data_IF_183641376431
#
_entry.id   IF_183641376431
#
_cell.length_a   1.000
_cell.length_b   1.000
_cell.length_c   1.000
_cell.angle_alpha   90.00
_cell.angle_beta   90.00
_cell.angle_gamma   90.00
#
_symmetry.space_group_name_H-M   'P 1'
#
loop_
_entity.id
_entity.type
_entity.pdbx_description
1 polymer ?
#
# COMPACT_ATOMS: atom_id res chain seq x y z
N UNK A 1 6.61 -5.20 4.97
CA UNK A 1 7.22 -4.99 3.77
C UNK A 1 8.74 -4.69 3.65
N UNK A 2 8.84 -3.91 4.19
CA UNK A 2 10.28 -3.03 4.22
C UNK A 2 11.50 -4.56 4.81
N UNK A 3 11.43 -4.99 5.99
CA UNK A 3 11.91 -6.22 6.71
C UNK A 3 11.39 -7.26 5.65
N UNK A 4 10.66 -7.91 5.01
CA UNK A 4 10.32 -8.80 4.31
C UNK A 4 11.55 -8.82 3.34
N UNK A 5 11.35 -7.38 2.34
CA UNK A 5 12.13 -7.52 1.86
C UNK A 5 13.63 -7.63 1.57
N UNK A 6 14.29 -7.01 3.02
CA UNK A 6 15.70 -7.31 3.48
C UNK A 6 15.80 -8.85 3.85
N UNK A 7 15.21 -9.62 4.47
CA UNK A 7 14.65 -10.73 4.26
C UNK A 7 15.47 -11.54 3.19
N UNK A 8 14.28 -11.51 2.10
CA UNK A 8 14.69 -11.78 1.11
C UNK A 8 15.45 -11.53 0.37
N UNK A 9 16.26 -10.32 0.37
CA UNK A 9 17.76 -10.23 -0.06
C UNK A 9 18.63 -11.27 0.29
N UNK A 10 18.84 -11.15 1.79
CA UNK A 10 19.33 -11.99 2.47
C UNK A 10 18.97 -13.33 2.01
N UNK A 11 18.46 -13.75 1.92
CA UNK A 11 18.01 -15.24 1.68
C UNK A 11 18.45 -15.85 0.15
N UNK A 12 18.59 -14.08 -0.69
CA UNK A 12 19.57 -14.59 -1.92
C UNK A 12 20.67 -14.35 -1.88
N UNK A 13 21.57 -14.03 -0.90
CA UNK A 13 22.68 -14.01 -0.49
C UNK A 13 23.08 -12.58 -1.03
N UNK A 14 22.60 -11.39 -0.96
CA UNK A 14 22.62 -10.04 -2.00
C UNK A 14 23.39 -9.12 -0.73
N UNK A 15 22.93 -9.64 0.69
CA UNK A 15 22.80 -8.75 2.01
C UNK A 15 22.99 -9.61 3.29
N UNK A 16 23.49 -9.14 4.26
CA UNK A 16 23.20 -9.21 5.68
C UNK A 16 22.71 -7.97 6.47
N UNK A 17 21.93 -8.18 7.44
CA UNK A 17 21.33 -7.44 8.14
C UNK A 17 21.44 -7.99 9.49
N UNK A 18 21.47 -7.03 10.39
CA UNK A 18 20.96 -7.76 12.03
C UNK A 18 19.74 -6.84 12.41
N UNK A 19 18.80 -7.07 12.95
CA UNK A 19 17.30 -6.26 13.45
C UNK A 19 17.31 -6.32 14.76
N UNK A 20 17.21 -4.91 15.01
CA UNK A 20 16.82 -4.65 16.62
C UNK A 20 14.93 -4.08 16.43
N UNK A 21 14.89 -4.44 17.97
CA UNK A 21 13.38 -3.68 17.66
C UNK A 21 13.54 -2.85 19.09
N UNK A 22 14.00 -1.42 18.74
CA UNK A 22 13.62 -0.76 19.80
C UNK A 22 12.32 -0.47 20.68
N UNK A 23 12.39 -1.77 21.80
CA UNK A 23 10.54 -1.91 22.50
C UNK A 23 10.44 -0.31 23.51
N UNK A 24 11.71 0.19 23.68
CA UNK A 24 11.52 1.21 24.54
C UNK A 24 11.58 2.48 24.13
N UNK A 25 11.97 2.43 22.84
CA UNK A 25 11.95 3.89 22.17
C UNK A 25 11.07 4.84 22.26
N UNK A 26 11.37 5.39 23.87
CA UNK A 26 10.78 7.17 23.59
C UNK A 26 11.20 8.16 23.32
N UNK A 27 12.59 8.06 22.27
CA UNK A 27 13.57 9.21 22.41
C UNK A 27 14.17 8.90 20.88
N UNK A 28 14.46 8.28 20.18
CA UNK A 28 15.13 8.13 19.20
C UNK A 28 14.39 8.19 17.39
N UNK A 29 13.32 7.36 17.33
CA UNK A 29 12.61 7.98 16.03
C UNK A 29 11.50 8.56 16.76
N UNK A 30 10.99 10.20 15.78
CA UNK A 30 10.15 10.60 15.63
C UNK A 30 8.45 10.69 15.92
N UNK A 31 8.62 9.19 14.94
CA UNK A 31 7.05 8.46 14.74
C UNK A 31 7.32 6.94 14.71
N UNK A 32 6.27 6.27 14.65
CA UNK A 32 6.38 4.53 14.44
C UNK A 32 6.55 4.57 13.28
N UNK A 33 6.52 5.00 12.17
CA UNK A 33 6.22 4.53 10.36
C UNK A 33 7.72 5.06 10.06
N UNK A 34 8.92 4.57 10.45
CA UNK A 34 10.08 4.95 10.40
C UNK A 34 11.11 3.88 10.42
N UNK A 35 11.84 3.20 9.33
CA UNK A 35 12.81 2.04 9.37
C UNK A 35 14.34 2.65 9.34
N UNK A 36 15.05 3.02 10.09
CA UNK A 36 16.26 3.59 10.04
C UNK A 36 16.98 2.13 9.57
N UNK A 37 18.26 2.05 8.75
CA UNK A 37 19.26 1.25 8.43
C UNK A 37 20.26 2.01 7.87
N UNK A 38 21.84 1.03 8.80
CA UNK A 38 22.90 1.70 8.81
C UNK A 38 23.62 0.76 8.18
N UNK A 39 24.36 1.30 6.90
CA UNK A 39 25.24 0.34 6.07
C UNK A 39 26.46 0.90 5.27
N UNK A 40 27.74 0.40 5.00
CA UNK A 40 28.42 1.40 4.41
C UNK A 40 28.67 2.72 4.88
N UNK A 41 28.49 3.10 6.13
CA UNK A 41 29.36 4.29 6.52
C UNK A 41 28.01 5.47 6.28
N UNK A 42 26.89 4.80 5.74
CA UNK A 42 25.66 5.38 5.14
C UNK A 42 24.62 5.18 6.23
N UNK A 43 23.41 6.40 6.50
CA UNK A 43 22.85 5.99 7.08
C UNK A 43 21.34 6.63 6.29
N UNK A 44 20.51 5.48 5.90
CA UNK A 44 18.86 5.16 5.16
C UNK A 44 17.64 5.57 6.09
N UNK A 45 17.12 6.34 5.80
CA UNK A 45 15.87 6.54 6.51
C UNK A 45 14.47 6.00 5.38
N UNK A 46 13.44 5.07 5.69
CA UNK A 46 12.19 4.47 5.25
C UNK A 46 11.20 5.09 5.86
N UNK A 47 10.55 6.07 5.10
CA UNK A 47 9.21 6.66 5.84
C UNK A 47 8.14 6.36 5.34
N UNK A 48 7.08 5.72 6.09
CA UNK A 48 5.92 5.07 5.84
C UNK A 48 4.96 5.98 6.44
N UNK A 49 5.06 7.02 6.55
CA UNK A 49 4.17 7.98 6.68
C UNK A 49 2.94 7.78 5.88
N UNK A 50 1.64 8.89 6.31
CA UNK A 50 1.03 9.58 4.78
C UNK A 50 1.01 10.87 4.80
N UNK A 51 1.49 10.79 4.10
CA UNK A 51 1.58 12.14 3.92
C UNK A 51 2.72 13.15 4.65
N UNK A 52 2.38 14.37 4.54
CA UNK A 52 3.26 15.68 5.15
C UNK A 52 2.41 16.51 6.40
N UNK A 53 1.77 15.57 7.09
CA UNK A 53 0.98 15.93 8.67
C UNK A 53 2.07 16.62 9.06
N UNK A 54 1.07 17.28 10.38
CA UNK A 54 1.89 17.91 11.57
C UNK A 54 3.05 17.15 12.82
N UNK A 55 2.86 15.81 12.00
CA UNK A 55 4.12 14.89 12.43
C UNK A 55 5.24 14.93 12.27
N UNK A 56 4.99 14.81 11.04
CA UNK A 56 5.91 14.55 9.71
C UNK A 56 6.71 16.12 9.87
N UNK A 57 6.13 17.15 9.66
CA UNK A 57 6.73 18.85 9.99
C UNK A 57 6.83 18.46 10.90
N UNK A 58 7.08 18.32 12.31
CA UNK A 58 8.06 18.44 13.72
C UNK A 58 9.09 17.68 13.42
N UNK A 59 9.12 16.18 12.63
CA UNK A 59 10.07 15.45 12.50
C UNK A 59 11.45 16.02 11.53
N UNK A 60 11.13 17.03 10.78
CA UNK A 60 11.72 17.34 9.84
C UNK A 60 13.19 17.52 10.20
N UNK A 61 13.12 18.56 11.18
CA UNK A 61 14.98 18.88 11.64
C UNK A 61 15.41 17.27 12.46
N UNK A 62 14.95 16.49 12.78
CA UNK A 62 15.73 15.05 13.08
C UNK A 62 15.94 14.49 11.98
N UNK A 63 15.11 14.51 10.82
CA UNK A 63 15.42 13.19 9.39
C UNK A 63 16.67 14.47 9.23
N UNK A 64 16.77 15.76 9.01
CA UNK A 64 17.40 16.45 8.26
C UNK A 64 19.15 15.99 8.58
N UNK A 65 19.30 16.21 10.06
CA UNK A 65 20.63 15.74 11.10
C UNK A 65 20.83 14.26 10.88
N UNK A 66 19.61 13.01 10.44
CA UNK A 66 20.35 12.10 10.60
C UNK A 66 20.41 10.87 9.18
N UNK A 67 19.38 11.53 8.11
CA UNK A 67 19.38 10.44 6.98
C UNK A 67 20.31 11.53 6.50
N UNK A 68 21.16 10.47 5.55
CA UNK A 68 22.15 10.86 4.28
C UNK A 68 21.13 10.85 3.00
N UNK A 69 19.99 9.72 3.39
CA UNK A 69 19.19 9.42 2.14
C UNK A 69 18.10 9.03 3.03
N UNK A 70 16.51 10.08 2.53
CA UNK A 70 15.39 9.51 2.97
C UNK A 70 14.31 8.90 2.03
N UNK A 71 14.07 7.83 1.98
CA UNK A 71 12.85 6.88 1.24
C UNK A 71 11.71 7.42 1.47
N UNK A 72 10.83 7.71 0.96
CA UNK A 72 9.42 8.31 1.13
C UNK A 72 8.52 7.39 0.69
N UNK A 73 7.57 7.06 0.86
CA UNK A 73 5.96 6.32 0.47
C UNK A 73 4.97 7.18 0.17
N UNK A 74 4.68 8.49 0.72
CA UNK A 74 4.29 9.78 0.13
C UNK A 74 5.34 11.08 -0.61
N UNK A 75 5.72 9.99 -1.38
CA UNK A 75 6.63 11.47 -2.56
C UNK A 75 6.29 12.10 -2.93
N UNK A 76 6.12 13.46 -3.21
CA UNK A 76 5.89 14.35 -3.98
C UNK A 76 6.81 15.67 -4.33
N UNK A 77 7.12 15.79 -5.46
CA UNK A 77 8.29 16.92 -5.64
C UNK A 77 7.63 18.10 -5.25
N UNK A 78 6.19 18.71 -5.44
CA UNK A 78 6.32 19.63 -4.79
C UNK A 78 6.11 19.80 -3.47
N UNK A 79 5.74 18.92 -2.38
CA UNK A 79 6.05 18.63 -1.18
C UNK A 79 7.53 19.05 -0.87
N UNK A 80 8.18 17.96 -1.51
CA UNK A 80 9.97 17.99 -1.27
C UNK A 80 10.26 19.49 -1.69
N UNK A 81 9.56 20.37 -2.30
CA UNK A 81 10.48 21.59 -2.63
C UNK A 81 10.40 22.48 -1.58
N UNK A 82 9.18 21.99 -0.59
CA UNK A 82 8.86 22.67 0.83
C UNK A 82 9.82 22.59 2.14
N UNK A 83 10.17 21.37 1.55
CA UNK A 83 11.18 20.85 3.15
C UNK A 83 12.31 21.57 3.65
N UNK A 84 13.15 21.74 4.30
CA UNK A 84 14.51 22.48 4.74
C UNK A 84 15.11 21.61 3.41
N UNK A 85 16.08 22.90 3.12
CA UNK A 85 17.58 22.98 2.14
C UNK A 85 18.50 21.25 2.38
N UNK A 86 18.80 21.00 3.62
CA UNK A 86 19.01 19.81 3.72
C UNK A 86 18.99 18.75 3.61
N UNK A 87 17.64 18.52 3.70
CA UNK A 87 16.85 17.29 3.02
C UNK A 87 16.49 17.39 1.69
N UNK A 88 16.41 18.39 1.08
CA UNK A 88 15.48 18.37 -0.23
C UNK A 88 16.27 17.33 -1.57
N UNK A 89 17.45 17.72 -1.40
CA UNK A 89 18.08 16.73 -2.12
C UNK A 89 18.94 15.08 -2.16
N UNK A 90 18.11 14.71 -0.75
CA UNK A 90 17.76 13.46 -0.03
C UNK A 90 17.14 12.60 -0.16
N UNK A 91 15.58 13.08 -0.56
CA UNK A 91 14.45 12.29 -0.44
C UNK A 91 14.65 12.05 -2.08
N UNK A 92 13.74 10.57 -1.72
CA UNK A 92 13.59 9.71 -2.94
C UNK A 92 12.38 9.18 -2.59
N UNK A 93 11.81 8.42 -3.82
CA UNK A 93 10.32 7.70 -4.01
C UNK A 93 10.69 6.37 -3.04
N UNK A 94 10.00 6.03 -2.21
CA UNK A 94 9.93 4.62 -1.93
C UNK A 94 9.27 3.28 -2.50
N UNK A 95 7.67 4.25 -3.21
CA UNK A 95 6.68 3.44 -3.97
C UNK A 95 5.70 2.72 -2.86
N UNK A 96 5.12 1.90 -3.58
CA UNK A 96 3.75 1.55 -2.72
C UNK A 96 4.36 0.35 -1.69
N UNK A 97 3.39 -0.19 -0.70
CA UNK A 97 3.07 -0.38 0.37
C UNK A 97 2.21 -1.37 0.85
N UNK A 98 2.78 -2.58 1.43
CA UNK A 98 1.71 -3.50 1.78
C UNK A 98 1.87 -4.46 2.73
N UNK A 99 1.22 -4.83 3.33
CA UNK A 99 1.53 -5.51 4.90
C UNK A 99 1.48 -7.10 4.16
N UNK A 100 3.17 -7.45 3.78
CA UNK A 100 3.31 -8.74 3.27
C UNK A 100 4.51 -9.26 4.55
N UNK A 101 4.52 -10.15 4.65
CA UNK A 101 5.14 -11.33 5.44
C UNK A 101 6.28 -11.99 4.13
N UNK A 102 7.64 -12.59 4.72
CA UNK A 102 8.43 -14.33 4.49
C UNK A 102 8.72 -14.68 5.29
N UNK A 103 9.18 -15.92 5.00
CA UNK A 103 9.63 -16.82 5.84
C UNK A 103 10.82 -16.00 6.47
N UNK A 104 11.09 -16.48 7.68
CA UNK A 104 12.45 -15.98 8.19
C UNK A 104 11.88 -14.39 8.89
N UNK A 105 11.07 -13.74 8.51
CA UNK A 105 10.64 -12.19 8.75
C UNK A 105 10.76 -12.28 10.57
N UNK A 106 11.94 -11.10 10.67
CA UNK A 106 11.81 -11.19 12.19
C UNK A 106 10.51 -10.60 13.18
N UNK A 107 9.92 -9.61 12.49
CA UNK A 107 8.82 -9.27 12.71
C UNK A 107 7.40 -10.73 12.96
N UNK A 108 7.68 -11.57 12.81
CA UNK A 108 7.00 -12.66 12.65
C UNK A 108 7.05 -13.41 14.28
N UNK A 109 8.48 -12.91 14.88
CA UNK A 109 8.65 -14.00 15.98
C UNK A 109 7.80 -13.51 17.06
N UNK A 110 7.07 -14.70 17.93
CA UNK A 110 6.43 -14.28 18.73
C UNK A 110 7.41 -14.38 20.47
N UNK A 111 7.65 -13.28 20.59
CA UNK A 111 8.58 -13.34 21.69
C UNK A 111 7.69 -12.85 23.10
N UNK A 112 7.27 -12.84 23.05
CA UNK A 112 6.17 -12.51 24.85
C UNK A 112 4.94 -12.75 24.71
N UNK A 113 4.40 -12.57 25.90
CA UNK A 113 2.77 -12.96 26.16
C UNK A 113 2.03 -11.70 25.40
N UNK A 114 2.29 -10.63 25.17
CA UNK A 114 1.53 -9.85 23.91
C UNK A 114 1.40 -10.31 23.04
N UNK A 115 2.53 -10.36 22.28
CA UNK A 115 2.46 -10.84 20.85
C UNK A 115 1.64 -12.27 20.81
N UNK A 116 1.61 -12.78 21.52
CA UNK A 116 0.88 -14.50 21.49
C UNK A 116 -0.60 -13.92 21.65
N UNK A 117 -0.91 -13.05 22.62
CA UNK A 117 -2.43 -12.34 22.02
C UNK A 117 -3.01 -12.08 21.37
N UNK A 118 -1.78 -10.71 20.35
CA UNK A 118 -2.15 -10.05 18.99
C UNK A 118 -2.03 -11.17 17.84
N UNK A 119 -1.15 -12.45 18.06
CA UNK A 119 -1.21 -13.38 16.93
C UNK A 119 -2.78 -14.47 17.02
N UNK A 120 -3.51 -14.44 17.96
CA UNK A 120 -4.36 -15.16 18.36
C UNK A 120 -5.46 -13.71 17.82
N UNK A 121 -5.30 -12.69 18.02
CA UNK A 121 -6.42 -11.44 17.63
C UNK A 121 -6.53 -11.41 16.06
N UNK A 122 -4.57 -11.82 15.35
CA UNK A 122 -4.99 -11.64 14.14
C UNK A 122 -5.47 -12.82 13.59
N UNK A 123 -5.85 -14.08 14.24
CA UNK A 123 -6.51 -15.13 13.85
C UNK A 123 -7.70 -15.39 13.72
N UNK A 124 -8.13 -14.74 14.62
CA UNK A 124 -9.46 -14.75 14.99
C UNK A 124 -10.64 -13.53 14.08
N UNK A 125 -9.52 -12.15 13.57
CA UNK A 125 -10.18 -11.03 12.65
C UNK A 125 -9.59 -11.40 11.02
N UNK A 126 -8.30 -11.40 11.16
CA UNK A 126 -7.83 -11.77 9.71
C UNK A 126 -7.72 -13.01 9.31
N UNK A 127 -8.46 -14.25 9.79
CA UNK A 127 -8.58 -15.46 9.60
C UNK A 127 -7.02 -16.39 9.33
N UNK A 128 -5.99 -15.86 9.91
CA UNK A 128 -4.63 -16.39 9.53
C UNK A 128 -3.62 -15.79 10.95
N UNK A 129 -2.45 -16.03 10.94
CA UNK A 129 -1.73 -15.41 11.85
C UNK A 129 -1.04 -14.45 10.74
N UNK A 130 -0.03 -13.35 11.18
CA UNK A 130 1.39 -12.67 10.40
C UNK A 130 1.94 -13.17 8.90
N UNK A 131 2.32 -14.08 9.61
CA UNK A 131 3.17 -15.09 9.14
C UNK A 131 2.83 -16.20 7.97
N UNK A 132 1.02 -16.11 8.12
CA UNK A 132 0.53 -16.67 6.79
C UNK A 132 0.58 -15.92 5.30
N UNK A 133 0.68 -14.69 5.63
CA UNK A 133 0.43 -13.40 4.64
C UNK A 133 1.51 -13.26 3.97
N UNK A 134 2.66 -14.48 3.55
CA UNK A 134 3.53 -14.71 2.47
C UNK A 134 3.05 -13.67 0.98
N UNK A 135 3.84 -13.87 0.19
CA UNK A 135 3.81 -12.98 -1.16
C UNK A 135 3.05 -13.78 -2.06
N UNK A 136 3.56 -15.43 -1.70
CA UNK A 136 2.26 -16.38 -2.73
C UNK A 136 0.80 -15.79 -2.28
N UNK A 137 0.46 -15.81 -1.11
CA UNK A 137 -0.67 -15.25 -0.75
C UNK A 137 -1.80 -14.00 -1.76
N UNK A 138 -0.30 -13.21 -2.62
CA UNK A 138 -0.85 -12.10 -3.39
C UNK A 138 -1.15 -12.26 -4.24
N UNK A 139 0.08 -12.88 -4.71
CA UNK A 139 1.05 -13.03 -6.42
C UNK A 139 -0.04 -14.23 -7.06
N UNK A 140 -0.28 -13.15 -8.47
CA UNK A 140 -1.20 -14.04 -8.95
C UNK A 140 -0.83 -13.61 -10.21
N UNK A 141 -0.44 -14.92 -11.52
CA UNK A 141 -0.55 -14.00 -12.64
C UNK A 141 -1.66 -13.48 -13.59
N UNK A 142 -1.33 -12.71 -14.31
CA UNK A 142 -2.49 -12.06 -15.70
C UNK A 142 -3.36 -13.03 -15.56
N UNK A 143 -5.00 -13.16 -15.67
CA UNK A 143 -5.76 -14.36 -16.15
C UNK A 143 -6.91 -12.80 -17.28
N UNK A 144 -6.81 -13.76 -18.42
CA UNK A 144 -7.80 -12.98 -19.68
C UNK A 144 -9.21 -13.89 -19.27
N UNK A 145 -10.60 -12.69 -19.05
CA UNK A 145 -11.54 -13.16 -18.74
C UNK A 145 -12.91 -12.20 -19.98
N UNK A 146 -13.33 -13.14 -20.63
CA UNK A 146 -14.20 -12.61 -21.77
C UNK A 146 -15.29 -11.50 -20.60
N UNK A 147 -15.46 -11.56 -19.39
CA UNK A 147 -16.62 -10.83 -18.93
C UNK A 147 -15.78 -10.68 -17.42
N UNK A 148 -14.92 -9.37 -17.57
CA UNK A 148 -14.68 -8.96 -16.23
C UNK A 148 -15.14 -8.62 -15.09
N UNK A 149 -14.79 -8.53 -13.54
CA UNK A 149 -15.52 -8.26 -12.86
C UNK A 149 -14.85 -7.64 -11.77
N UNK A 150 -15.59 -6.64 -11.11
CA UNK A 150 -15.08 -5.55 -10.16
C UNK A 150 -15.16 -5.57 -9.09
N UNK A 151 -13.91 -5.39 -8.30
CA UNK A 151 -13.65 -4.92 -6.95
C UNK A 151 -13.73 -4.03 -6.33
N UNK A 152 -13.93 -3.30 -5.22
CA UNK A 152 -13.89 -2.55 -3.82
C UNK A 152 -14.06 -2.48 -2.81
N UNK A 153 -13.57 -2.78 -2.25
CA UNK A 153 -13.18 -2.73 -0.57
C UNK A 153 -12.59 -1.76 0.38
N UNK A 154 -13.51 -0.74 1.03
CA UNK A 154 -13.01 0.32 1.58
C UNK A 154 -13.25 0.54 3.09
N UNK A 155 -13.13 1.00 3.87
CA UNK A 155 -13.00 1.57 5.18
C UNK A 155 -13.69 3.23 5.29
N UNK A 156 -14.42 3.11 6.59
CA UNK A 156 -14.36 4.49 6.92
C UNK A 156 -13.29 5.13 8.00
N UNK A 157 -12.74 6.56 8.34
CA UNK A 157 -12.12 7.13 8.81
C UNK A 157 -13.09 7.97 9.85
N UNK A 158 -12.32 8.22 11.04
CA UNK A 158 -12.70 8.93 12.32
C UNK A 158 -11.55 9.38 13.12
N UNK A 159 -12.41 11.21 13.81
CA UNK A 159 -10.99 11.65 13.80
C UNK A 159 -11.53 12.24 15.15
N UNK A 160 -10.97 12.88 15.97
CA UNK A 160 -11.60 13.56 17.16
C UNK A 160 -12.16 14.67 16.98
N UNK A 161 -13.42 15.35 17.44
CA UNK A 161 -14.09 16.31 17.22
C UNK A 161 -12.93 17.63 17.46
N UNK A 162 -13.19 18.55 16.41
CA UNK A 162 -12.00 19.70 16.34
C UNK A 162 -10.91 19.46 15.50
N UNK A 163 -10.24 17.68 14.95
CA UNK A 163 -9.49 17.53 14.40
C UNK A 163 -9.07 18.53 12.91
N UNK A 164 -7.69 18.51 12.81
CA UNK A 164 -7.67 19.18 11.44
C UNK A 164 -7.95 18.61 9.94
N UNK A 165 -7.82 16.95 10.33
CA UNK A 165 -8.38 15.69 9.27
C UNK A 165 -9.95 16.08 9.12
N UNK A 166 -10.68 16.87 10.16
CA UNK A 166 -12.37 16.65 10.27
C UNK A 166 -13.03 16.71 9.09
N UNK A 167 -12.61 17.73 7.58
CA UNK A 167 -13.49 18.18 6.73
C UNK A 167 -13.00 16.90 5.84
N UNK A 168 -11.27 16.44 5.28
CA UNK A 168 -11.11 16.10 4.48
C UNK A 168 -11.20 14.36 5.46
N UNK A 169 -11.69 13.91 6.57
CA UNK A 169 -12.40 12.66 6.80
C UNK A 169 -13.71 12.41 6.02
N UNK A 170 -14.30 13.47 6.28
CA UNK A 170 -15.69 13.74 5.90
C UNK A 170 -15.95 13.67 4.27
N UNK A 171 -15.37 14.41 3.58
CA UNK A 171 -15.17 14.54 2.04
C UNK A 171 -15.04 12.90 1.82
N UNK A 172 -13.89 12.33 2.08
CA UNK A 172 -13.20 11.32 2.00
C UNK A 172 -14.39 9.59 2.15
N UNK A 173 -14.92 9.91 3.61
CA UNK A 173 -16.07 8.67 3.79
C UNK A 173 -17.24 8.81 3.23
N UNK A 174 -17.75 10.44 2.68
CA UNK A 174 -18.53 10.72 1.26
C UNK A 174 -18.50 9.87 -0.17
N UNK A 175 -17.16 10.09 -0.77
CA UNK A 175 -16.69 9.44 -1.67
C UNK A 175 -16.84 8.22 -1.88
N UNK A 176 -16.24 7.68 -0.29
CA UNK A 176 -16.03 6.05 -0.68
C UNK A 176 -17.59 5.24 -0.02
N UNK A 177 -18.63 6.03 0.38
CA UNK A 177 -20.04 5.11 0.55
C UNK A 177 -20.15 5.60 -0.41
N UNK A 178 -20.33 7.06 -1.81
CA UNK A 178 -21.07 7.04 -2.89
C UNK A 178 -20.15 5.70 -3.93
N UNK A 179 -19.55 5.64 -3.95
CA UNK A 179 -18.34 4.94 -4.91
C UNK A 179 -18.53 3.17 -4.58
N UNK A 180 -19.01 3.23 -3.88
CA UNK A 180 -20.11 1.39 -3.18
C UNK A 180 -20.92 1.45 -3.88
N UNK A 181 -21.89 2.28 -3.43
CA UNK A 181 -23.25 2.38 -3.73
C UNK A 181 -23.74 2.76 -5.55
N UNK A 182 -22.96 3.28 -6.01
CA UNK A 182 -22.77 3.17 -7.04
C UNK A 182 -22.21 2.16 -7.96
N UNK A 183 -20.84 1.63 -7.80
CA UNK A 183 -20.60 0.36 -8.20
C UNK A 183 -21.62 -1.02 -7.80
N UNK A 184 -22.18 -0.98 -6.80
CA UNK A 184 -23.03 -1.85 -6.28
C UNK A 184 -24.46 -1.95 -7.22
N UNK A 185 -24.55 -0.62 -7.24
CA UNK A 185 -25.88 -0.40 -8.17
C UNK A 185 -25.85 -1.27 -9.85
N UNK A 186 -24.89 -0.59 -10.49
CA UNK A 186 -24.41 -0.44 -12.02
C UNK A 186 -24.28 -1.94 -12.22
N UNK A 187 -23.06 -2.80 -11.39
CA UNK A 187 -22.71 -3.70 -11.83
C UNK A 187 -23.15 -5.32 -11.26
N UNK A 188 -24.08 -4.65 -10.00
CA UNK A 188 -24.50 -6.26 -9.30
C UNK A 188 -24.00 -7.61 -8.84
N UNK A 189 -24.29 -8.35 -9.74
CA UNK A 189 -23.74 -9.41 -9.21
C UNK A 189 -21.77 -9.65 -10.23
N UNK A 190 -21.45 -9.02 -11.02
CA UNK A 190 -20.38 -9.02 -11.30
C UNK A 190 -19.34 -7.83 -10.47
N UNK A 191 -20.24 -6.86 -9.31
CA UNK A 191 -19.56 -6.45 -8.22
C UNK A 191 -19.43 -7.29 -6.99
N UNK A 192 -17.93 -7.47 -6.50
CA UNK A 192 -17.96 -7.71 -4.94
C UNK A 192 -17.07 -6.52 -3.87
N UNK A 193 -17.74 -6.45 -3.03
CA UNK A 193 -17.17 -5.04 -2.56
C UNK A 193 -18.06 -4.17 -1.32
N UNK A 194 -17.52 -3.28 -0.56
CA UNK A 194 -18.25 -2.96 0.32
C UNK A 194 -17.37 -2.05 1.32
N UNK A 195 -18.12 -1.32 2.18
CA UNK A 195 -17.38 -0.45 3.60
C UNK A 195 -17.38 -1.86 4.43
N UNK A 196 -15.97 -1.99 5.13
CA UNK A 196 -15.43 -2.64 6.31
C UNK A 196 -16.64 -2.43 7.15
N UNK A 197 -17.19 -3.27 8.29
CA UNK A 197 -18.14 -2.95 9.29
C UNK A 197 -17.79 -1.86 10.20
N UNK A 198 -18.53 -1.17 10.19
CA UNK A 198 -18.20 -0.07 11.18
C UNK A 198 -19.50 0.33 12.00
N UNK A 199 -19.63 0.47 13.65
CA UNK A 199 -20.66 0.13 14.50
C UNK A 199 -20.80 2.07 14.57
N UNK A 200 -20.12 2.37 14.26
CA UNK A 200 -20.59 3.95 14.58
C UNK A 200 -21.56 4.41 12.78
N UNK A 201 -21.53 3.69 12.11
CA UNK A 201 -22.04 3.95 10.73
C UNK A 201 -22.81 2.85 10.02
N UNK A 202 -23.50 1.49 10.91
CA UNK A 202 -23.67 0.60 10.89
C UNK A 202 -25.75 1.15 10.67
N UNK A 203 -26.17 1.90 11.28
CA UNK A 203 -27.32 2.49 11.59
C UNK A 203 -27.74 2.92 10.60
N UNK A 204 -27.03 3.68 9.22
CA UNK A 204 -27.89 4.97 8.16
C UNK A 204 -27.25 3.91 7.11
N UNK A 205 -25.81 2.97 7.11
CA UNK A 205 -24.87 2.87 5.62
C UNK A 205 -24.68 1.15 5.58
N UNK A 206 -25.48 0.27 6.72
CA UNK A 206 -25.37 -1.09 6.84
C UNK A 206 -25.53 -1.59 5.07
N UNK A 207 -26.47 -1.19 4.69
CA UNK A 207 -26.30 -2.04 3.21
C UNK A 207 -25.43 -1.67 2.42
N UNK A 208 -24.46 -1.12 2.66
CA UNK A 208 -23.05 -0.62 1.72
C UNK A 208 -22.16 -1.68 2.98
N UNK A 209 -22.33 -2.15 3.81
CA UNK A 209 -21.22 -3.05 4.77
C UNK A 209 -21.03 -4.25 4.16
N UNK A 210 -19.61 -4.61 4.46
CA UNK A 210 -19.74 -6.15 4.02
C UNK A 210 -19.65 -6.90 5.65
N UNK A 211 -19.78 -7.71 5.56
CA UNK A 211 -20.23 -8.37 6.67
C UNK A 211 -18.41 -8.78 6.99
N UNK A 212 -18.36 -8.85 8.90
CA UNK A 212 -16.97 -8.97 9.12
C UNK A 212 -16.25 -10.54 8.90
N UNK A 213 -16.66 -11.05 8.19
CA UNK A 213 -16.43 -12.82 8.07
C UNK A 213 -15.52 -12.57 6.50
N UNK A 214 -16.29 -11.78 5.68
CA UNK A 214 -15.97 -11.55 4.75
C UNK A 214 -14.77 -10.64 3.78
N UNK A 215 -15.01 -9.54 5.42
CA UNK A 215 -13.65 -8.71 5.30
C UNK A 215 -12.38 -8.90 6.06
N UNK A 216 -12.29 -10.67 6.31
CA UNK A 216 -11.38 -10.86 7.04
C UNK A 216 -10.17 -11.31 6.02
N UNK A 217 -8.96 -10.68 6.10
CA UNK A 217 -7.44 -10.69 5.62
C UNK A 217 -7.67 -11.80 4.27
N UNK A 218 -7.25 -13.11 4.85
CA UNK A 218 -7.52 -14.86 4.21
C UNK A 218 -8.70 -14.09 3.24
N UNK A 219 -10.01 -14.09 3.37
CA UNK A 219 -11.39 -14.28 2.45
C UNK A 219 -11.29 -13.08 1.48
N UNK A 220 -10.74 -11.61 1.83
CA UNK A 220 -10.19 -10.54 1.01
C UNK A 220 -9.35 -10.74 0.73
N UNK A 221 -8.26 -11.59 0.32
CA UNK A 221 -7.11 -12.15 -0.77
C UNK A 221 -7.82 -13.03 -1.69
N UNK A 222 -8.61 -14.09 -1.18
CA UNK A 222 -9.83 -15.44 -2.25
C UNK A 222 -10.37 -14.18 -3.19
N UNK A 223 -11.03 -13.57 -2.44
CA UNK A 223 -11.86 -12.97 -3.15
C UNK A 223 -11.13 -11.79 -4.49
N UNK A 224 -10.17 -11.12 -3.92
CA UNK A 224 -9.41 -9.87 -4.95
C UNK A 224 -9.07 -11.26 -6.02
N UNK A 225 -8.23 -12.30 -5.86
CA UNK A 225 -7.77 -13.21 -6.74
C UNK A 225 -9.14 -13.20 -7.96
N UNK A 226 -10.26 -13.31 -7.49
CA UNK A 226 -11.35 -13.64 -8.81
C UNK A 226 -12.07 -12.53 -8.79
N UNK A 227 -11.66 -11.72 -8.89
CA UNK A 227 -11.78 -10.21 -9.25
C UNK A 227 -10.63 -9.68 -10.48
N UNK A 228 -11.19 -8.97 -11.23
CA UNK A 228 -10.33 -8.61 -12.75
C UNK A 228 -10.01 -6.84 -12.77
N UNK A 229 -10.95 -6.36 -12.63
CA UNK A 229 -10.63 -4.94 -11.93
C UNK A 229 -10.59 -4.63 -10.57
N UNK A 230 -9.89 -3.62 -9.91
CA UNK A 230 -10.19 -3.43 -8.50
C UNK A 230 -9.96 -2.11 -8.46
N UNK A 231 -10.67 -1.39 -7.86
CA UNK A 231 -10.95 0.38 -7.40
C UNK A 231 -10.09 -0.21 -6.43
N UNK A 232 -9.40 1.27 -6.58
CA UNK A 232 -8.49 2.40 -5.18
C UNK A 232 -9.24 3.57 -4.80
N UNK A 233 -9.56 3.98 -3.89
CA UNK A 233 -9.35 5.00 -2.51
C UNK A 233 -8.19 5.45 -2.52
N UNK A 234 -7.88 6.89 -2.19
CA UNK A 234 -6.88 7.97 -1.43
C UNK A 234 -6.97 6.99 0.03
N UNK A 235 -6.01 7.29 0.57
CA UNK A 235 -5.91 6.88 2.20
C UNK A 235 -6.28 9.06 2.65
N UNK A 236 -5.84 8.73 4.05
CA UNK A 236 -5.56 10.24 4.78
C UNK A 236 -4.57 10.40 3.81
N UNK A 237 -4.28 12.27 4.31
CA UNK A 237 -3.26 12.84 3.61
C UNK A 237 -3.72 12.68 1.90
N UNK A 238 -4.02 12.08 1.18
CA UNK A 238 -4.02 11.74 -0.06
C UNK A 238 -2.92 10.67 -0.47
N UNK A 239 -2.78 9.87 0.73
CA UNK A 239 -1.68 8.26 0.22
C UNK A 239 -2.40 7.21 -0.71
N UNK A 240 -1.22 7.03 -1.24
CA UNK A 240 -1.71 5.72 -1.99
C UNK A 240 -2.49 4.33 -0.64
N UNK A 241 -3.60 4.18 -1.38
CA UNK A 241 -3.66 2.73 -0.45
C UNK A 241 -3.22 2.07 -0.72
N UNK A 242 -2.59 1.23 0.49
CA UNK A 242 -2.15 0.03 0.45
C UNK A 242 -2.79 -1.06 0.10
N UNK A 243 -4.39 -0.92 -0.41
CA UNK A 243 -4.27 -2.36 -0.88
C UNK A 243 -4.29 -2.37 -2.98
N UNK A 244 -3.83 -0.70 -3.14
CA UNK A 244 -3.38 -0.69 -4.39
C UNK A 244 -2.15 -1.65 -5.01
N UNK A 245 -1.14 -1.56 -3.80
CA UNK A 245 -0.37 -2.36 -3.92
C UNK A 245 -0.51 -4.43 -3.88
N UNK A 246 -1.13 -4.67 -3.07
CA UNK A 246 -1.61 -5.84 -3.45
C UNK A 246 -2.88 -6.16 -4.63
N UNK A 247 -3.16 -4.83 -5.25
CA UNK A 247 -3.72 -5.38 -6.62
C UNK A 247 -2.71 -5.57 -8.09
N UNK A 248 -1.55 -4.87 -7.40
CA UNK A 248 -0.28 -5.29 -8.44
C UNK A 248 0.66 -6.05 -7.89
N UNK A 249 0.43 -6.79 -7.02
CA UNK A 249 0.71 -8.17 -6.56
C UNK A 249 -0.05 -9.15 -7.42
N UNK A 250 -0.88 -8.62 -7.74
CA UNK A 250 -2.30 -9.87 -8.23
C UNK A 250 -2.92 -9.44 -9.59
N UNK A 251 -1.66 -8.93 -9.82
CA UNK A 251 -1.78 -8.54 -11.33
C UNK A 251 -3.06 -8.27 -11.84
N UNK A 252 -3.46 -6.92 -11.44
CA UNK A 252 -5.10 -6.66 -11.40
C UNK A 252 -5.25 -5.48 -12.34
N UNK A 253 -6.11 -5.41 -13.14
CA UNK A 253 -6.31 -3.89 -13.58
C UNK A 253 -7.00 -3.29 -12.98
N UNK A 254 -6.40 -1.71 -12.62
CA UNK A 254 -6.87 -0.64 -11.88
C UNK A 254 -7.07 0.72 -11.72
N UNK A 255 -8.06 0.56 -11.15
CA UNK A 255 -8.90 1.98 -11.31
C UNK A 255 -9.16 2.59 -10.05
N UNK A 256 -8.28 3.63 -9.81
CA UNK A 256 -7.66 4.23 -9.14
C UNK A 256 -8.19 5.96 -8.89
N UNK A 257 -8.67 6.38 -7.80
CA UNK A 257 -8.43 7.69 -6.96
C UNK A 257 -7.27 8.23 -7.57
N UNK A 258 -6.44 9.35 -7.80
CA UNK A 258 -5.92 10.20 -9.27
C UNK A 258 -4.63 10.66 -7.82
N UNK A 259 -3.82 9.46 -8.16
CA UNK A 259 -2.34 9.26 -7.31
C UNK A 259 -2.00 10.51 -7.21
N UNK A 260 -1.86 11.16 -5.66
CA UNK A 260 -0.98 12.65 -5.45
C UNK A 260 0.74 12.56 -5.23
N UNK A 261 0.76 11.29 -4.91
CA UNK A 261 2.32 10.73 -4.91
C UNK A 261 2.95 9.98 -5.68
N UNK A 262 4.48 10.04 -6.42
CA UNK A 262 4.84 9.25 -7.27
C UNK A 262 5.22 7.78 -6.80
N UNK A 263 5.86 7.20 -7.37
CA UNK A 263 6.72 5.51 -7.14
C UNK A 263 7.82 5.84 -7.83
N UNK A 264 8.48 4.75 -7.76
CA UNK A 264 9.59 4.25 -8.62
C UNK A 264 9.27 3.40 -9.52
N UNK A 265 9.89 3.95 -10.87
CA UNK A 265 9.69 3.32 -11.77
C UNK A 265 8.81 3.40 -13.00
N UNK A 266 8.80 2.83 -14.63
CA UNK A 266 7.51 3.53 -15.23
C UNK A 266 6.23 3.22 -14.95
N UNK A 267 5.70 3.55 -13.84
CA UNK A 267 4.53 3.44 -13.53
C UNK A 267 3.28 4.55 -13.82
N UNK A 268 2.30 4.15 -15.23
CA UNK A 268 1.93 5.24 -15.56
C UNK A 268 0.18 5.11 -15.51
N UNK A 269 -0.31 6.52 -15.65
CA UNK A 269 -1.38 6.51 -15.56
C UNK A 269 -1.98 6.03 -17.27
N UNK A 270 -2.85 5.37 -17.67
CA UNK A 270 -3.87 5.04 -18.98
C UNK A 270 -2.73 3.63 -19.59
N UNK A 271 -1.91 2.98 -18.34
CA UNK A 271 -1.30 1.74 -18.71
C UNK A 271 -1.12 0.84 -17.74
N UNK A 272 -0.47 1.40 -16.56
CA UNK A 272 -1.01 0.74 -15.37
C UNK A 272 -2.44 0.84 -14.70
N UNK A 273 -2.67 2.32 -14.54
CA UNK A 273 -3.65 2.40 -14.04
C UNK A 273 -5.04 3.62 -14.54
N UNK A 274 -6.14 3.88 -14.26
CA UNK A 274 -6.94 4.58 -14.83
C UNK A 274 -7.77 5.31 -13.71
N UNK A 275 -7.08 6.83 -14.06
CA UNK A 275 -7.46 7.50 -12.53
C UNK A 275 -8.71 8.15 -12.49
N UNK A 276 -9.43 8.29 -11.59
CA UNK A 276 -10.72 9.48 -11.39
C UNK A 276 -10.63 10.02 -10.47
N UNK A 277 -11.75 11.27 -10.05
CA UNK A 277 -11.53 12.43 -9.50
C UNK A 277 -13.12 12.31 -8.32
N UNK A 278 -14.39 11.29 -8.68
CA UNK A 278 -15.45 11.25 -8.41
C UNK A 278 -16.11 9.92 -8.83
N UNK A 279 -17.05 9.88 -8.40
CA UNK A 279 -17.85 8.15 -8.84
C UNK A 279 -18.61 8.36 -10.16
N UNK A 280 -18.51 9.31 -11.20
CA UNK A 280 -18.62 9.27 -12.17
C UNK A 280 -17.77 9.11 -13.04
N UNK A 281 -16.81 9.28 -13.39
CA UNK A 281 -15.30 9.04 -13.22
C UNK A 281 -15.03 7.74 -13.12
N UNK A 282 -14.78 7.10 -11.92
CA UNK A 282 -14.93 5.92 -11.90
C UNK A 282 -15.44 5.00 -12.74
N UNK A 283 -16.57 5.57 -12.35
CA UNK A 283 -18.12 4.44 -13.29
C UNK A 283 -17.16 4.46 -15.12
N UNK A 284 -17.01 5.83 -15.43
CA UNK A 284 -16.51 5.41 -16.35
C UNK A 284 -15.47 4.84 -16.87
N UNK A 285 -14.19 5.02 -15.72
CA UNK A 285 -13.02 3.97 -16.03
C UNK A 285 -13.09 2.70 -16.07
N UNK A 286 -14.09 2.10 -15.24
CA UNK A 286 -14.90 0.83 -14.93
C UNK A 286 -15.33 0.44 -15.98
N UNK A 287 -16.27 1.14 -16.62
CA UNK A 287 -16.83 0.48 -17.97
C UNK A 287 -16.13 0.36 -18.80
N UNK A 288 -15.02 1.17 -19.20
CA UNK A 288 -13.98 0.79 -20.33
C UNK A 288 -13.14 -0.01 -20.30
N UNK A 289 -13.01 -0.97 -18.79
CA UNK A 289 -12.38 -1.75 -18.74
C UNK A 289 -12.82 -2.92 -19.13
N UNK A 290 -14.57 -2.82 -18.83
CA UNK A 290 -15.67 -4.01 -18.55
C UNK A 290 -16.20 -4.13 -19.97
N UNK A 291 -15.92 -3.35 -20.75
CA UNK A 291 -15.94 -3.29 -22.28
C UNK A 291 -15.32 -4.01 -23.22
N UNK A 292 -14.14 -3.85 -22.43
CA UNK A 292 -13.12 -4.36 -23.59
C UNK A 292 -11.78 -5.43 -22.55
N UNK A 293 -12.26 -6.69 -22.42
CA UNK A 293 -11.60 -7.75 -21.98
C UNK A 293 -10.36 -7.97 -22.29
N UNK A 294 -9.68 -6.70 -23.79
CA UNK A 294 -8.38 -7.43 -24.12
C UNK A 294 -7.50 -6.05 -23.77
N UNK A 295 -8.16 -4.47 -23.73
CA UNK A 295 -7.35 -4.10 -22.52
C UNK A 295 -7.44 -4.07 -20.72
N UNK A 296 -8.36 -4.64 -20.66
CA UNK A 296 -8.67 -5.02 -18.50
C UNK A 296 -6.78 -6.24 -18.75
N UNK A 297 -6.74 -7.16 -19.92
CA UNK A 297 -5.98 -8.21 -19.70
C UNK A 297 -4.27 -7.56 -19.81
N UNK A 298 -4.43 -6.69 -20.71
CA UNK A 298 -2.77 -6.12 -20.92
C UNK A 298 -2.72 -5.00 -19.77
N UNK A 299 -3.71 -4.16 -19.10
CA UNK A 299 -3.44 -3.49 -17.84
C UNK A 299 -2.75 -4.48 -16.83
N UNK A 300 -3.36 -5.86 -16.59
CA UNK A 300 -2.85 -6.70 -15.97
C UNK A 300 -1.73 -6.87 -16.34
N UNK A 301 -1.56 -7.25 -17.26
CA UNK A 301 0.22 -7.44 -17.93
C UNK A 301 1.20 -6.69 -17.57
N UNK A 302 0.95 -5.30 -17.54
CA UNK A 302 1.66 -3.91 -17.60
C UNK A 302 1.83 -4.10 -15.87
N UNK A 303 1.20 -4.31 -14.97
CA UNK A 303 0.73 -4.14 -13.55
C UNK A 303 1.83 -5.52 -13.08
N UNK A 304 1.32 -6.77 -13.33
CA UNK A 304 2.89 -7.79 -13.29
C UNK A 304 3.96 -7.45 -13.50
N UNK A 305 4.56 -6.99 -15.20
CA UNK A 305 5.56 -6.52 -14.97
C UNK A 305 6.53 -4.98 -13.95
N UNK A 306 5.38 -4.33 -13.93
CA UNK A 306 5.64 -3.00 -12.94
C UNK A 306 5.86 -4.00 -11.93
N UNK A 307 5.09 -4.51 -11.19
CA UNK A 307 4.95 -5.48 -9.79
C UNK A 307 6.64 -6.34 -9.45
N UNK A 308 6.99 -6.89 -10.69
CA UNK A 308 8.08 -7.95 -10.51
C UNK A 308 9.32 -7.11 -11.03
N UNK A 309 9.65 -5.47 -11.15
CA UNK A 309 10.53 -5.32 -11.34
C UNK A 309 10.46 -4.00 -9.91
N UNK A 310 9.62 -3.56 -9.95
CA UNK A 310 9.64 -2.34 -9.01
C UNK A 310 8.53 -2.35 -7.81
N UNK A 311 7.68 -3.68 -6.97
CA UNK A 311 6.64 -3.31 -6.17
C UNK A 311 6.65 -4.35 -5.31
N UNK A 312 7.30 -6.09 -5.82
CA UNK A 312 8.03 -6.91 -4.94
C UNK A 312 8.95 -6.43 -4.10
N UNK A 313 8.64 -6.68 -2.84
CA UNK A 313 9.57 -6.28 -1.55
C UNK A 313 10.74 -6.38 -1.26
N UNK A 314 11.71 -7.42 -2.32
CA UNK A 314 12.91 -7.85 -2.54
C UNK A 314 13.40 -6.45 -3.63
N UNK A 315 12.77 -6.57 -4.08
CA UNK A 315 12.89 -5.58 -5.42
C UNK A 315 13.00 -3.82 -5.76
N UNK A 316 11.70 -3.10 -4.49
CA UNK A 316 11.71 -2.27 -3.75
C UNK A 316 12.91 -2.41 -2.85
N UNK A 317 13.80 -2.53 -1.98
CA UNK A 317 14.44 -3.36 -0.99
C UNK A 317 15.99 -2.95 -2.47
N UNK A 318 15.77 -3.73 -3.30
CA UNK A 318 17.17 -3.60 -4.22
C UNK A 318 17.39 -2.40 -5.01
N UNK A 319 16.09 -2.08 -5.18
CA UNK A 319 16.41 -0.35 -5.80
C UNK A 319 16.58 0.68 -4.65
N UNK A 320 16.05 0.61 -3.94
CA UNK A 320 16.18 1.82 -2.60
C UNK A 320 18.05 1.63 -2.42
N UNK A 321 18.52 0.30 -2.29
CA UNK A 321 20.00 0.10 -1.61
C UNK A 321 21.04 -0.19 -3.01
N UNK A 322 20.24 0.04 -4.14
CA UNK A 322 20.77 0.16 -5.31
C UNK A 322 21.47 1.74 -5.71
N UNK A 323 20.45 2.64 -5.30
CA UNK A 323 20.59 4.29 -5.30
C UNK A 323 21.67 4.57 -4.24
N UNK A 324 22.04 4.04 -3.29
CA UNK A 324 22.99 4.45 -2.23
C UNK A 324 24.03 3.98 -2.31
N UNK A 325 24.21 2.35 -2.85
CA UNK A 325 25.36 1.45 -2.34
C UNK A 325 25.88 1.30 -3.67
N UNK A 326 26.88 1.76 -4.21
CA UNK A 326 27.74 1.27 -5.97
C UNK A 326 28.00 0.38 -5.31
N UNK A 327 27.79 -0.29 -6.81
CA UNK A 327 28.17 -2.09 -6.59
C UNK A 327 26.97 -3.09 -5.90
N UNK A 328 25.82 -2.36 -5.56
CA UNK A 328 24.35 -3.28 -5.21
C UNK A 328 24.08 -3.23 -6.64
N UNK A 329 24.38 -4.39 -7.48
CA UNK A 329 23.82 -5.54 -7.95
C UNK A 329 22.25 -5.04 -8.14
N UNK A 330 21.20 -4.35 -8.53
CA UNK A 330 20.26 -4.41 -9.15
C UNK A 330 20.02 -5.39 -10.38
N UNK A 331 19.69 -6.74 -10.83
CA UNK A 331 19.43 -7.11 -12.08
C UNK A 331 18.19 -6.13 -12.59
N UNK A 332 18.50 -4.81 -13.24
CA UNK A 332 17.47 -4.07 -13.83
C UNK A 332 17.22 -4.65 -15.26
N UNK A 333 15.88 -5.73 -14.99
CA UNK A 333 15.44 -5.82 -16.08
C UNK A 333 15.11 -4.64 -17.03
N UNK A 334 15.11 -4.75 -18.04
CA UNK A 334 14.76 -4.23 -18.99
C UNK A 334 13.68 -4.99 -19.69
N UNK A 335 12.34 -3.72 -18.73
CA UNK A 335 11.34 -3.90 -19.19
C UNK A 335 10.93 -3.29 -20.85
#
# INVERSE_FOLDING_TARGET
>A
MPLSGLQMLEDQGKLRFSFSLDRENRRGLPYAQLLEAEGGGRRIIFDLSDGYGSVEKRAQPWLAERADILFRRSFSPAETAKLPPALRGRVRPWGFHFHVSCPGNPMDQVTSLGERKGELFQWIFNGAPRSYFTLEKFERPPEWKREPSVLFYTRLWHVPEGDELSEQVAALNRSRLELVAELKRRYGRRFTGGVQFDPRAVRRYGGLMSGIAATSRRRYLETMHRADICVGSTGLHGSIGWKTAEYLAASKAVVNETLQFEVPGPFQAGVNYLPFTDAEGCLAQVERLMADPDRTYAMAQANQAYYQFWGRPDRVMANALAQVFPGFECEVGNG
#
